data_IF_045200076767
#
_entry.id   IF_045200076767
#
_cell.length_a   1.000
_cell.length_b   1.000
_cell.length_c   1.000
_cell.angle_alpha   90.00
_cell.angle_beta   90.00
_cell.angle_gamma   90.00
#
_symmetry.space_group_name_H-M   'P 1'
#
loop_
_entity.id
_entity.type
_entity.pdbx_description
1 polymer ?
#
# COMPACT_ATOMS: atom_id res chain seq x y z
N UNK A 1 -4.80 -5.79 24.01
CA UNK A 1 -4.77 -4.80 22.63
C UNK A 1 -6.05 -3.81 23.30
N UNK A 2 -5.16 -2.99 22.52
CA UNK A 2 -6.09 -1.54 23.04
C UNK A 2 -7.58 -1.58 21.81
N UNK A 3 -8.58 -1.15 22.72
CA UNK A 3 -9.74 -1.30 21.96
C UNK A 3 -9.89 -0.11 20.32
N UNK A 4 -9.85 -0.65 19.53
CA UNK A 4 -9.64 0.07 18.33
C UNK A 4 -10.83 -0.06 17.55
N UNK A 5 -10.95 1.58 17.04
CA UNK A 5 -12.19 1.56 16.41
C UNK A 5 -11.97 2.32 15.10
N UNK A 6 -12.49 2.11 14.42
CA UNK A 6 -12.27 2.74 12.63
C UNK A 6 -13.59 3.30 12.49
N UNK A 7 -13.57 3.96 11.83
CA UNK A 7 -14.40 4.67 10.88
C UNK A 7 -13.87 4.82 9.24
N UNK A 8 -14.33 4.21 8.53
CA UNK A 8 -13.40 4.54 6.82
C UNK A 8 -14.74 4.56 6.08
N UNK A 9 -14.46 5.97 5.29
CA UNK A 9 -15.23 6.83 4.03
C UNK A 9 -14.30 6.28 2.97
N UNK A 10 -15.21 5.66 1.83
CA UNK A 10 -14.55 5.66 0.38
C UNK A 10 -15.49 5.31 -0.51
N UNK A 11 -15.73 6.76 -1.21
CA UNK A 11 -16.81 7.28 -2.29
C UNK A 11 -17.90 7.26 -2.22
N UNK A 12 -18.05 8.39 -0.51
CA UNK A 12 -19.33 7.90 0.54
C UNK A 12 -19.88 6.69 0.89
N UNK A 13 -19.34 5.67 0.73
CA UNK A 13 -19.83 4.41 1.53
C UNK A 13 -19.13 3.96 2.66
N UNK A 14 -19.23 3.72 3.96
CA UNK A 14 -18.63 2.96 4.97
C UNK A 14 -17.94 1.66 4.68
N UNK A 15 -17.01 1.48 5.08
CA UNK A 15 -16.39 0.37 5.55
C UNK A 15 -15.93 0.16 7.01
N UNK A 16 -16.34 -1.13 7.13
CA UNK A 16 -15.88 -1.32 8.44
C UNK A 16 -14.90 -2.33 8.14
N UNK A 17 -14.12 -2.74 9.56
CA UNK A 17 -12.98 -2.99 10.04
C UNK A 17 -13.18 -4.40 9.31
N UNK A 18 -14.11 -5.14 9.50
CA UNK A 18 -14.45 -6.81 8.95
C UNK A 18 -14.28 -6.83 7.45
N UNK A 19 -15.23 -5.87 6.90
CA UNK A 19 -14.88 -5.35 5.67
C UNK A 19 -13.04 -5.86 5.02
N UNK A 20 -12.61 -4.51 5.22
CA UNK A 20 -10.86 -4.70 5.30
C UNK A 20 -10.09 -5.57 5.52
N UNK A 21 -10.45 -6.37 6.77
CA UNK A 21 -10.18 -7.40 6.94
C UNK A 21 -10.01 -8.79 6.32
N UNK A 22 -11.12 -8.62 5.55
CA UNK A 22 -11.88 -9.97 4.68
C UNK A 22 -10.90 -9.55 3.18
N UNK A 23 -11.28 -8.42 3.10
CA UNK A 23 -10.19 -7.99 1.89
C UNK A 23 -8.88 -8.31 1.81
N UNK A 24 -8.17 -7.92 3.06
CA UNK A 24 -6.77 -8.32 3.10
C UNK A 24 -6.41 -9.63 3.08
N UNK A 25 -7.28 -10.08 3.96
CA UNK A 25 -7.34 -11.75 3.40
C UNK A 25 -7.34 -12.44 2.19
N UNK A 26 -8.09 -12.04 1.57
CA UNK A 26 -8.17 -12.17 -0.22
C UNK A 26 -6.80 -11.75 -0.72
N UNK A 27 -6.14 -10.66 -0.75
CA UNK A 27 -5.07 -10.48 -1.02
C UNK A 27 -4.05 -11.22 -0.68
N UNK A 28 -3.79 -11.69 0.57
CA UNK A 28 -2.89 -12.41 0.97
C UNK A 28 -2.83 -14.00 0.00
N UNK A 29 -4.12 -14.07 0.25
CA UNK A 29 -4.50 -15.60 -0.63
C UNK A 29 -4.09 -15.14 -2.22
N UNK A 30 -4.61 -14.79 -2.53
CA UNK A 30 -3.91 -13.79 -4.01
C UNK A 30 -2.43 -13.61 -4.21
N UNK A 31 -1.49 -13.11 -3.65
CA UNK A 31 -0.54 -12.82 -3.52
C UNK A 31 0.49 -14.71 -3.23
N UNK A 32 -0.43 -14.87 -2.57
CA UNK A 32 0.44 -16.66 -2.71
C UNK A 32 0.07 -17.41 -3.09
N UNK A 33 -0.83 -17.53 -4.34
CA UNK A 33 -1.54 -18.18 -5.51
C UNK A 33 -0.49 -17.18 -6.68
N UNK A 34 0.03 -15.89 -7.08
CA UNK A 34 0.49 -15.32 -7.60
C UNK A 34 2.00 -15.94 -7.61
N UNK A 35 2.98 -15.35 -6.25
CA UNK A 35 4.03 -16.18 -6.18
C UNK A 35 4.39 -17.83 -6.27
N UNK A 36 3.65 -18.75 -6.10
CA UNK A 36 3.73 -19.78 -6.57
C UNK A 36 3.48 -20.21 -8.17
N UNK A 37 2.86 -19.34 -8.65
CA UNK A 37 2.65 -19.10 -10.60
C UNK A 37 3.86 -18.80 -10.89
N UNK A 38 4.58 -17.72 -9.89
CA UNK A 38 5.57 -17.69 -10.96
C UNK A 38 6.93 -18.18 -10.42
N UNK A 39 6.80 -19.72 -9.94
CA UNK A 39 8.08 -20.42 -9.38
C UNK A 39 8.45 -20.08 -7.52
N UNK A 40 7.93 -19.51 -7.26
CA UNK A 40 8.24 -19.61 -6.06
C UNK A 40 7.63 -20.70 -4.96
N UNK A 41 8.66 -21.22 -4.06
CA UNK A 41 8.52 -22.02 -3.25
C UNK A 41 7.22 -21.60 -1.74
N UNK A 42 6.15 -21.55 -1.76
CA UNK A 42 5.20 -21.30 -0.41
C UNK A 42 4.92 -22.24 0.60
N UNK A 43 5.82 -21.97 1.43
CA UNK A 43 6.07 -22.86 3.01
C UNK A 43 5.33 -22.55 4.41
N UNK A 44 4.79 -23.26 4.40
CA UNK A 44 4.10 -22.98 6.30
C UNK A 44 4.68 -24.48 6.83
N UNK A 45 5.29 -23.81 8.28
CA UNK A 45 5.98 -24.70 8.93
C UNK A 45 6.79 -25.47 8.60
N UNK A 46 8.03 -25.37 7.06
CA UNK A 46 8.95 -25.92 6.84
C UNK A 46 8.28 -26.90 6.22
N UNK A 47 6.97 -26.60 5.65
CA UNK A 47 6.16 -28.11 4.22
C UNK A 47 6.00 -27.11 3.46
N UNK A 48 5.92 -27.24 2.25
CA UNK A 48 5.41 -26.44 0.73
C UNK A 48 4.03 -26.59 0.54
N UNK A 49 3.44 -25.85 0.66
CA UNK A 49 1.73 -25.97 0.40
C UNK A 49 1.54 -25.62 -0.94
N UNK A 50 0.37 -26.74 -1.63
CA UNK A 50 -0.06 -26.73 -2.92
C UNK A 50 -1.48 -25.28 -3.22
N UNK A 51 -1.56 -25.49 -4.53
CA UNK A 51 -2.91 -24.06 -4.34
C UNK A 51 -4.05 -24.79 -3.82
N UNK A 52 -4.77 -25.40 -3.29
CA UNK A 52 -5.45 -25.97 -2.70
C UNK A 52 -5.28 -26.09 -1.19
N UNK A 53 -4.31 -26.14 -0.73
CA UNK A 53 -3.91 -26.00 0.82
C UNK A 53 -4.19 -24.49 0.85
N UNK A 54 -3.44 -23.79 -0.12
CA UNK A 54 -3.36 -22.02 0.47
C UNK A 54 -4.77 -21.60 0.21
N UNK A 55 -5.42 -22.21 -0.37
CA UNK A 55 -7.52 -21.65 -0.46
C UNK A 55 -8.00 -22.69 1.18
N UNK A 56 -7.26 -23.12 1.43
CA UNK A 56 -7.52 -23.61 3.09
C UNK A 56 -7.05 -22.74 4.11
N UNK A 57 -6.39 -21.80 3.69
CA UNK A 57 -5.94 -21.03 5.11
C UNK A 57 -6.73 -20.32 5.82
N UNK A 58 -6.46 -20.15 6.84
CA UNK A 58 -7.72 -19.12 8.08
C UNK A 58 -7.11 -18.14 7.64
N UNK A 59 -7.28 -16.68 7.78
CA UNK A 59 -7.17 -15.56 7.88
C UNK A 59 -5.43 -15.08 8.56
N UNK A 60 -5.22 -15.67 9.40
CA UNK A 60 -3.74 -15.61 10.23
C UNK A 60 -3.23 -16.55 9.85
N UNK A 61 -3.22 -17.40 9.50
CA UNK A 61 -2.18 -18.21 8.41
C UNK A 61 -1.72 -17.94 7.62
N UNK A 62 -2.65 -17.31 6.62
CA UNK A 62 -2.59 -16.76 5.14
C UNK A 62 -1.85 -15.65 5.48
N UNK A 63 -1.78 -14.18 6.28
CA UNK A 63 -1.18 -13.44 6.63
C UNK A 63 0.30 -13.50 7.39
N UNK A 64 0.64 -14.84 8.03
CA UNK A 64 1.64 -15.23 8.56
C UNK A 64 2.47 -15.95 7.06
N UNK A 65 2.14 -16.65 6.22
CA UNK A 65 2.69 -17.47 4.94
C UNK A 65 2.82 -16.63 4.19
N UNK A 66 2.02 -15.81 4.06
CA UNK A 66 2.32 -14.25 2.89
C UNK A 66 3.62 -13.48 3.24
N UNK A 67 3.77 -12.75 4.59
CA UNK A 67 4.82 -12.52 4.75
C UNK A 67 5.80 -13.09 5.10
N UNK A 68 5.58 -14.33 5.26
CA UNK A 68 6.95 -14.86 5.72
C UNK A 68 7.66 -15.52 3.90
N UNK A 69 6.61 -16.04 3.31
CA UNK A 69 7.18 -16.27 1.89
C UNK A 69 7.99 -14.84 1.36
N UNK A 70 7.29 -13.33 1.10
CA UNK A 70 7.79 -12.38 0.75
C UNK A 70 9.09 -12.15 1.37
N UNK A 71 9.06 -12.78 2.68
CA UNK A 71 10.26 -11.98 3.52
C UNK A 71 11.91 -12.64 2.79
N UNK A 72 11.50 -14.39 3.27
CA UNK A 72 12.34 -15.30 2.58
C UNK A 72 13.17 -15.13 1.41
N UNK A 73 12.22 -14.78 0.05
CA UNK A 73 12.87 -13.89 -1.23
C UNK A 73 13.65 -12.86 -1.28
N UNK A 74 13.18 -11.58 -0.48
CA UNK A 74 14.11 -10.91 -0.45
C UNK A 74 13.76 -9.81 -1.26
N UNK A 75 14.39 -8.61 -1.51
CA UNK A 75 13.85 -7.32 -2.79
C UNK A 75 14.76 -8.12 -4.05
N UNK A 76 15.77 -8.74 -3.94
CA UNK A 76 16.47 -9.46 -5.46
C UNK A 76 15.58 -10.63 -5.89
N UNK A 77 15.29 -11.29 -5.22
CA UNK A 77 14.23 -12.68 -5.31
C UNK A 77 12.81 -12.54 -5.93
N UNK A 78 12.20 -11.33 -5.38
CA UNK A 78 10.93 -11.01 -5.74
C UNK A 78 11.16 -10.23 -7.24
N UNK A 79 12.38 -9.28 -7.33
CA UNK A 79 12.34 -8.53 -8.33
C UNK A 79 12.74 -9.41 -9.58
N UNK A 80 13.21 -10.96 -9.00
CA UNK A 80 13.61 -12.14 -10.38
C UNK A 80 12.41 -12.95 -10.60
N UNK A 81 11.87 -13.08 -9.73
CA UNK A 81 10.18 -13.70 -9.45
C UNK A 81 9.13 -12.78 -10.60
N UNK A 82 9.28 -12.01 -10.44
CA UNK A 82 8.23 -11.01 -11.15
C UNK A 82 8.90 -9.88 -12.12
N UNK A 83 10.10 -10.55 -12.93
CA UNK A 83 10.85 -9.84 -13.50
C UNK A 83 10.16 -9.51 -15.11
N UNK A 84 9.28 -10.08 -15.14
CA UNK A 84 8.37 -9.82 -16.61
C UNK A 84 7.39 -9.14 -16.59
N UNK A 85 6.80 -8.95 -15.05
CA UNK A 85 5.66 -8.04 -14.45
C UNK A 85 5.98 -7.22 -14.73
N UNK A 86 7.19 -6.74 -13.94
CA UNK A 86 8.00 -5.06 -14.28
C UNK A 86 8.03 -4.91 -15.05
N UNK A 87 8.70 -5.61 -16.35
CA UNK A 87 8.72 -4.55 -17.76
C UNK A 87 7.24 -4.19 -17.92
N UNK A 88 5.83 -5.20 -17.92
CA UNK A 88 4.87 -4.61 -18.35
C UNK A 88 4.33 -3.30 -17.41
N UNK A 89 4.81 -3.50 -16.00
CA UNK A 89 4.48 -2.25 -15.18
C UNK A 89 5.33 -0.97 -15.53
N UNK A 90 5.93 -1.10 -15.88
CA UNK A 90 7.06 -0.18 -16.70
C UNK A 90 6.57 0.46 -17.78
N UNK A 91 6.08 -0.32 -18.83
CA UNK A 91 5.32 0.03 -20.15
C UNK A 91 4.09 0.69 -19.53
N UNK A 92 3.36 0.14 -18.54
CA UNK A 92 2.05 0.79 -18.45
C UNK A 92 2.07 2.20 -17.52
N UNK A 93 3.20 1.85 -16.81
CA UNK A 93 3.32 3.43 -16.16
C UNK A 93 3.81 4.92 -17.60
N UNK A 94 4.24 4.26 -18.11
CA UNK A 94 5.06 5.13 -19.32
C UNK A 94 3.06 6.09 -20.10
N UNK A 95 2.88 4.49 -20.73
CA UNK A 95 1.51 4.86 -20.85
C UNK A 95 0.20 5.67 -20.43
N UNK A 96 0.25 5.51 -19.44
CA UNK A 96 -0.22 6.29 -18.06
C UNK A 96 0.20 7.91 -17.71
N UNK A 97 1.18 8.08 -18.21
CA UNK A 97 2.10 9.31 -18.69
C UNK A 97 1.88 9.89 -20.18
N UNK A 98 1.10 9.27 -21.10
CA UNK A 98 1.25 10.06 -22.39
C UNK A 98 -0.25 10.37 -21.98
N UNK A 99 -0.31 11.53 -21.51
CA UNK A 99 -1.99 12.12 -21.74
C UNK A 99 -1.25 13.81 -21.91
N UNK A 100 -2.78 14.41 -22.32
CA UNK A 100 -2.42 15.62 -22.34
C UNK A 100 -2.15 16.33 -21.29
N UNK A 101 -1.46 17.46 -21.70
CA UNK A 101 -0.73 18.12 -19.57
C UNK A 101 -1.49 19.05 -18.67
N UNK A 102 -3.08 18.86 -19.47
CA UNK A 102 -3.82 19.61 -18.91
C UNK A 102 -4.81 18.74 -18.24
N UNK A 103 -4.17 17.26 -18.88
CA UNK A 103 -5.81 16.35 -18.77
C UNK A 103 -5.84 15.82 -16.97
N UNK A 104 -6.89 15.70 -16.38
CA UNK A 104 -7.09 15.65 -14.61
C UNK A 104 -6.65 14.76 -14.17
N UNK A 105 -5.52 14.73 -12.88
CA UNK A 105 -5.77 13.21 -12.28
C UNK A 105 -6.66 12.71 -12.08
N UNK A 106 -6.54 11.31 -11.55
CA UNK A 106 -7.39 10.69 -11.35
C UNK A 106 -7.57 10.13 -9.70
N UNK A 107 -8.41 10.14 -9.07
CA UNK A 107 -8.02 10.41 -7.37
C UNK A 107 -8.44 9.18 -6.78
N UNK A 108 -7.74 8.65 -5.81
CA UNK A 108 -7.85 7.51 -5.05
C UNK A 108 -7.86 8.62 -3.81
N UNK A 109 -9.20 8.25 -3.37
CA UNK A 109 -9.02 8.71 -1.98
C UNK A 109 -10.22 8.32 -0.94
N UNK A 110 -9.56 8.33 0.45
CA UNK A 110 -9.85 7.81 1.67
C UNK A 110 -10.20 8.83 3.03
N UNK A 111 -11.32 9.02 3.72
CA UNK A 111 -11.68 9.34 5.13
C UNK A 111 -11.52 8.30 5.85
N UNK A 112 -10.46 8.69 7.32
CA UNK A 112 -10.52 7.72 8.30
C UNK A 112 -10.19 7.99 8.98
N UNK A 113 -11.07 7.67 10.20
CA UNK A 113 -10.90 7.88 11.97
C UNK A 113 -10.64 6.84 12.50
N UNK A 114 -9.50 6.67 12.95
CA UNK A 114 -8.99 5.31 14.10
C UNK A 114 -9.29 6.13 16.00
N UNK A 115 -9.68 5.50 16.32
CA UNK A 115 -9.70 5.59 17.57
C UNK A 115 -9.02 4.49 18.68
N UNK A 116 -8.24 4.98 19.65
CA UNK A 116 -7.66 3.79 20.46
C UNK A 116 -5.93 3.87 20.40
N UNK A 117 -5.51 4.66 19.50
CA UNK A 117 -4.20 5.06 18.99
C UNK A 117 -3.86 6.07 18.85
N UNK A 118 -2.87 6.76 19.36
CA UNK A 118 -2.25 7.99 18.89
C UNK A 118 -1.46 8.15 17.21
N UNK A 119 -1.19 9.11 17.08
CA UNK A 119 -1.17 9.67 15.51
C UNK A 119 0.47 9.42 15.84
N UNK A 120 0.84 9.84 17.32
CA UNK A 120 2.41 9.67 17.42
C UNK A 120 2.67 8.05 18.28
N UNK A 121 2.12 7.02 18.16
CA UNK A 121 2.21 5.90 18.06
C UNK A 121 1.94 5.12 16.72
N UNK A 122 1.19 5.76 16.02
CA UNK A 122 1.15 5.54 14.44
C UNK A 122 2.50 5.67 13.40
N UNK A 123 2.93 7.10 14.01
CA UNK A 123 4.32 7.50 13.07
C UNK A 123 5.11 6.48 13.84
N UNK A 124 5.17 6.36 14.82
CA UNK A 124 6.75 5.31 15.31
C UNK A 124 6.35 3.59 14.31
N UNK A 125 5.36 3.56 13.71
CA UNK A 125 5.70 2.26 13.11
C UNK A 125 5.56 2.64 11.76
N UNK A 126 4.93 3.48 11.37
CA UNK A 126 4.98 3.95 9.67
C UNK A 126 5.65 5.22 9.26
N UNK A 127 6.14 5.60 10.28
CA UNK A 127 7.35 6.92 10.08
C UNK A 127 8.05 6.76 8.59
N UNK A 128 8.58 7.30 7.89
CA UNK A 128 9.62 7.07 6.61
C UNK A 128 10.74 6.29 7.23
N UNK A 129 11.48 6.70 8.14
CA UNK A 129 12.49 5.61 8.99
C UNK A 129 12.11 4.40 9.99
N UNK A 130 10.65 4.39 9.73
CA UNK A 130 10.32 2.79 10.55
C UNK A 130 9.60 2.29 9.32
N UNK A 131 9.02 2.16 8.44
CA UNK A 131 8.10 1.64 7.53
C UNK A 131 8.85 0.38 7.14
N UNK A 132 10.87 0.54 6.71
CA UNK A 132 11.12 -0.84 6.19
C UNK A 132 11.29 -1.63 6.69
N UNK A 133 10.87 -1.62 8.10
CA UNK A 133 10.36 -2.64 9.07
C UNK A 133 9.59 -3.80 9.21
N UNK A 134 8.59 -3.21 8.72
CA UNK A 134 7.00 -3.16 8.77
C UNK A 134 6.03 -3.63 7.71
N UNK A 135 6.48 -3.09 6.25
CA UNK A 135 5.97 -3.03 5.35
C UNK A 135 5.17 -4.05 4.88
N UNK A 136 5.80 -5.39 5.06
CA UNK A 136 5.19 -6.79 4.56
C UNK A 136 3.99 -7.21 5.30
N UNK A 137 3.99 -5.91 6.63
CA UNK A 137 2.65 -6.75 7.76
C UNK A 137 1.54 -5.63 7.24
N UNK A 138 1.94 -4.02 7.34
CA UNK A 138 0.96 -3.43 6.57
C UNK A 138 -0.07 -3.47 5.02
N UNK A 139 0.52 -4.37 3.71
CA UNK A 139 -0.33 -4.36 3.18
C UNK A 139 0.44 -6.22 2.29
N UNK A 140 -0.48 -7.31 1.61
CA UNK A 140 -0.08 -7.89 0.75
C UNK A 140 0.64 -7.32 -0.52
N UNK A 141 0.05 -5.96 -0.82
CA UNK A 141 0.67 -6.02 -2.00
C UNK A 141 1.76 -5.66 -1.87
N UNK A 142 2.67 -4.73 -0.85
CA UNK A 142 3.97 -4.59 -0.62
C UNK A 142 5.19 -5.45 -0.52
N UNK A 143 5.81 -5.38 -1.78
CA UNK A 143 6.58 -7.03 -1.96
C UNK A 143 8.05 -6.39 -0.77
N UNK A 144 8.53 -5.17 -1.24
CA UNK A 144 9.55 -4.71 0.16
C UNK A 144 9.89 -3.46 0.04
N UNK A 145 9.94 -2.78 0.97
CA UNK A 145 10.57 -1.35 0.95
C UNK A 145 11.62 -0.89 1.84
N UNK A 146 12.87 -0.27 1.12
CA UNK A 146 14.16 0.21 1.72
C UNK A 146 14.40 1.79 1.24
N UNK A 147 14.93 2.27 2.55
CA UNK A 147 15.21 3.63 2.46
C UNK A 147 15.00 4.27 3.65
N UNK A 148 14.69 5.93 3.74
CA UNK A 148 14.46 6.54 4.99
C UNK A 148 13.96 7.77 4.26
N UNK A 149 13.78 8.54 5.05
CA UNK A 149 13.29 10.11 4.84
C UNK A 149 13.46 10.77 3.82
N UNK A 150 15.18 10.60 2.91
CA UNK A 150 14.95 11.24 1.76
C UNK A 150 14.11 10.37 0.38
N UNK A 151 14.22 9.32 0.36
CA UNK A 151 13.87 8.60 -0.69
C UNK A 151 13.48 6.44 -0.48
N UNK A 152 12.45 6.56 -0.76
CA UNK A 152 11.99 5.33 -0.35
C UNK A 152 11.73 4.03 -1.68
N UNK A 153 12.80 3.27 -1.98
CA UNK A 153 12.55 2.21 -2.83
C UNK A 153 11.77 1.12 -2.47
N UNK A 154 10.19 1.05 -2.97
CA UNK A 154 9.34 0.28 -2.90
C UNK A 154 9.18 -0.27 -4.14
N UNK A 155 8.85 -1.66 -4.24
CA UNK A 155 7.85 -2.65 -4.51
C UNK A 155 6.58 -2.91 -4.46
N UNK A 156 5.88 -2.44 -4.60
CA UNK A 156 3.91 -2.64 -4.42
C UNK A 156 2.97 -2.63 -5.85
N UNK A 157 2.13 -3.67 -5.61
CA UNK A 157 1.30 -3.60 -6.60
C UNK A 157 0.11 -2.71 -6.08
N UNK A 158 -0.23 -2.05 -7.65
CA UNK A 158 -1.26 -0.72 -7.06
C UNK A 158 -2.54 -1.20 -7.25
N UNK A 159 -3.05 -1.00 -6.27
CA UNK A 159 -4.81 -1.47 -6.24
C UNK A 159 -5.01 -2.90 -6.72
N UNK A 160 -4.09 -3.85 -6.28
CA UNK A 160 -4.18 -5.36 -6.56
C UNK A 160 -4.43 -5.71 -7.58
N UNK A 161 -4.39 -4.90 -8.94
CA UNK A 161 -4.53 -4.52 -9.97
C UNK A 161 -3.00 -5.06 -11.17
N UNK A 162 -2.85 -6.24 -11.79
CA UNK A 162 -1.79 -6.42 -12.52
C UNK A 162 -0.45 -7.26 -11.84
N UNK A 163 0.76 -6.81 -11.68
CA UNK A 163 1.90 -6.63 -11.15
C UNK A 163 2.15 -5.82 -10.58
N UNK A 164 3.12 -6.19 -9.84
CA UNK A 164 3.80 -5.20 -8.68
C UNK A 164 4.79 -3.90 -9.72
N UNK A 165 4.89 -2.76 -9.29
CA UNK A 165 5.44 -1.55 -9.75
C UNK A 165 7.09 -1.59 -8.96
N UNK A 166 8.13 -1.22 -9.24
CA UNK A 166 9.68 -1.24 -8.79
C UNK A 166 9.30 0.14 -8.73
N UNK A 167 9.69 1.48 -7.81
CA UNK A 167 9.36 2.44 -7.74
C UNK A 167 10.52 3.20 -6.73
N UNK A 168 10.92 4.70 -6.99
CA UNK A 168 11.20 5.37 -5.71
C UNK A 168 10.46 6.28 -5.19
N UNK A 169 9.81 6.46 -3.85
CA UNK A 169 8.92 7.35 -3.78
C UNK A 169 9.73 8.46 -3.10
N UNK A 170 9.63 10.21 -3.53
CA UNK A 170 10.48 11.15 -2.84
C UNK A 170 9.37 12.17 -2.28
N UNK A 171 9.83 12.13 -0.86
CA UNK A 171 8.90 12.71 -0.05
C UNK A 171 9.07 14.52 -0.59
N UNK A 172 8.00 14.98 -0.91
CA UNK A 172 7.56 16.69 -1.06
C UNK A 172 6.63 16.97 -1.16
N UNK A 173 6.46 17.85 -0.06
CA UNK A 173 5.11 18.63 0.00
C UNK A 173 5.08 20.02 -0.35
N UNK A 174 5.79 20.05 -1.05
CA UNK A 174 5.75 21.20 -2.76
C UNK A 174 4.83 20.82 -3.82
N UNK A 175 4.46 19.50 -3.59
CA UNK A 175 4.06 18.98 -4.90
C UNK A 175 2.29 19.77 -5.14
N UNK A 176 1.81 19.69 -6.75
CA UNK A 176 0.48 20.37 -6.57
C UNK A 176 -0.69 19.48 -7.32
N UNK A 177 -1.31 19.05 -6.50
CA UNK A 177 -2.38 17.74 -6.53
C UNK A 177 -3.98 19.03 -6.93
N UNK A 178 -5.10 18.17 -7.01
CA UNK A 178 -6.31 18.63 -6.77
C UNK A 178 -7.28 18.31 -6.18
N UNK A 179 -6.70 18.52 -4.99
CA UNK A 179 -6.86 18.26 -3.60
C UNK A 179 -6.45 19.54 -3.17
N UNK A 180 -7.88 19.84 -2.23
CA UNK A 180 -7.24 21.21 -1.18
C UNK A 180 -6.74 20.86 -0.12
N UNK A 181 -5.86 21.72 0.49
CA UNK A 181 -5.64 21.65 1.63
C UNK A 181 -6.45 21.90 3.11
N UNK A 182 -6.57 21.16 3.96
CA UNK A 182 -7.61 21.26 4.72
C UNK A 182 -6.75 22.13 5.92
N UNK A 183 -7.08 22.81 6.78
CA UNK A 183 -6.82 23.54 8.07
C UNK A 183 -7.06 23.04 8.74
N UNK A 184 -8.09 22.13 9.58
CA UNK A 184 -8.14 21.47 10.30
C UNK A 184 -7.20 19.70 10.27
N UNK A 185 -6.22 19.73 9.03
CA UNK A 185 -5.73 18.58 9.46
C UNK A 185 -4.02 19.65 9.24
N UNK A 186 -3.46 19.59 10.65
CA UNK A 186 -2.54 20.32 10.53
C UNK A 186 -1.10 19.78 9.76
N UNK A 187 -0.84 18.38 9.80
CA UNK A 187 -0.08 17.54 9.14
C UNK A 187 -0.12 17.12 7.55
N UNK A 188 0.53 17.16 6.92
CA UNK A 188 0.99 16.47 5.72
C UNK A 188 2.31 15.68 5.39
N UNK A 189 1.91 14.74 4.67
CA UNK A 189 3.07 13.86 4.16
C UNK A 189 2.50 13.83 2.57
N UNK A 190 3.27 14.24 1.75
CA UNK A 190 3.18 14.24 0.27
C UNK A 190 4.63 13.68 -0.46
N UNK A 191 4.05 13.31 -1.61
CA UNK A 191 5.80 12.90 -2.21
C UNK A 191 5.07 12.57 -3.95
N UNK A 192 6.37 12.33 -4.52
CA UNK A 192 5.77 11.94 -6.25
C UNK A 192 7.13 10.79 -6.30
N UNK A 193 6.86 9.86 -7.29
CA UNK A 193 7.47 8.84 -7.50
C UNK A 193 8.04 8.62 -9.12
N UNK A 194 8.79 7.67 -9.16
CA UNK A 194 9.73 7.70 -10.34
C UNK A 194 9.58 6.31 -10.46
N UNK A 195 9.91 5.96 -12.13
CA UNK A 195 10.42 4.19 -12.14
C UNK A 195 11.87 3.95 -11.86
N UNK A 196 12.09 2.69 -10.91
CA UNK A 196 13.08 2.10 -10.17
C UNK A 196 14.51 1.83 -11.49
N UNK A 197 13.42 1.40 -12.85
CA UNK A 197 14.54 0.92 -14.08
C UNK A 197 14.94 1.89 -14.83
N UNK A 198 14.52 3.66 -14.60
CA UNK A 198 14.92 4.32 -15.26
C UNK A 198 14.91 5.97 -14.89
N UNK A 199 13.80 5.75 -13.73
CA UNK A 199 14.31 6.99 -12.95
C UNK A 199 12.66 7.96 -13.66
N UNK A 200 12.23 7.49 -14.63
CA UNK A 200 10.92 8.15 -15.05
C UNK A 200 10.22 8.56 -14.57
N UNK A 201 9.97 9.71 -14.20
CA UNK A 201 8.57 10.34 -13.42
C UNK A 201 7.36 9.35 -13.91
N UNK A 202 6.33 8.97 -12.83
CA UNK A 202 5.35 8.24 -13.23
C UNK A 202 4.00 9.19 -13.06
N UNK A 203 3.97 10.18 -12.45
CA UNK A 203 3.31 11.27 -12.52
C UNK A 203 2.06 10.80 -11.36
N UNK A 204 2.33 9.94 -10.51
CA UNK A 204 1.61 9.60 -9.34
C UNK A 204 2.29 10.06 -8.10
N UNK A 205 0.79 11.07 -7.35
CA UNK A 205 1.34 11.75 -6.39
C UNK A 205 0.66 11.00 -5.08
N UNK A 206 1.56 10.90 -3.72
CA UNK A 206 0.75 10.49 -2.43
C UNK A 206 0.78 12.08 -1.92
N UNK A 207 -0.36 12.18 -1.57
CA UNK A 207 -0.67 13.17 -0.56
C UNK A 207 -1.91 13.19 0.79
N UNK A 208 -1.29 13.32 1.61
CA UNK A 208 -2.23 12.60 3.23
C UNK A 208 -2.09 13.81 3.96
N UNK A 209 -2.87 14.02 4.41
CA UNK A 209 -3.66 14.81 5.52
C UNK A 209 -3.88 14.26 6.92
N UNK A 210 -3.28 14.61 8.17
CA UNK A 210 -3.78 14.35 8.85
C UNK A 210 -3.90 15.07 10.60
N UNK A 211 -4.97 14.83 10.84
CA UNK A 211 -5.45 15.31 12.45
C UNK A 211 -5.12 14.59 13.62
N UNK A 212 -4.50 15.05 14.80
CA UNK A 212 -4.38 14.20 15.99
C UNK A 212 -5.59 14.48 16.34
N UNK A 213 -6.28 13.47 17.59
CA UNK A 213 -7.48 13.76 17.89
C UNK A 213 -7.55 13.01 19.72
N UNK A 214 -7.78 13.48 20.53
CA UNK A 214 -8.10 13.34 22.18
C UNK A 214 -7.61 11.95 22.05
N UNK A 215 -8.36 10.68 21.45
CA UNK A 215 -7.72 9.70 21.54
C UNK A 215 -7.89 8.51 20.46
N UNK A 216 -7.24 9.32 19.60
CA UNK A 216 -7.28 8.98 18.13
C UNK A 216 -6.64 9.63 17.20
N UNK A 217 -6.49 9.19 15.77
CA UNK A 217 -6.50 10.41 14.93
C UNK A 217 -7.42 10.29 13.66
N UNK A 218 -7.41 11.20 12.77
CA UNK A 218 -8.25 11.41 11.73
C UNK A 218 -7.08 11.61 10.38
N UNK A 219 -7.40 10.81 9.14
CA UNK A 219 -6.33 11.13 8.29
C UNK A 219 -7.24 11.02 6.90
N UNK A 220 -7.28 12.48 6.07
CA UNK A 220 -7.73 11.94 4.27
C UNK A 220 -6.50 11.84 3.40
N UNK A 221 -6.29 10.20 3.28
CA UNK A 221 -5.51 10.39 1.98
C UNK A 221 -5.98 10.68 0.62
N UNK A 222 -4.95 10.55 -0.03
CA UNK A 222 -4.74 10.82 -1.35
C UNK A 222 -3.64 10.34 -2.21
N UNK A 223 -4.01 9.42 -3.34
CA UNK A 223 -3.07 9.22 -4.13
C UNK A 223 -3.78 9.43 -5.95
N UNK A 224 -3.13 10.42 -6.51
CA UNK A 224 -3.33 11.36 -7.48
C UNK A 224 -2.23 10.25 -8.77
N UNK A 225 -3.25 10.00 -9.67
CA UNK A 225 -2.85 8.76 -10.60
C UNK A 225 -3.42 9.73 -12.04
N UNK A 226 -1.95 9.48 -12.61
CA UNK A 226 -2.44 9.84 -14.30
C UNK A 226 -3.36 9.71 -14.61
N UNK A 227 -3.83 10.23 -16.00
CA UNK A 227 -5.00 10.38 -16.17
C UNK A 227 -5.27 9.28 -17.38
N UNK A 228 -4.42 8.63 -17.92
CA UNK A 228 -5.01 7.28 -18.52
C UNK A 228 -4.49 5.88 -17.58
N UNK A 229 -4.17 6.30 -16.35
CA UNK A 229 -4.46 4.88 -15.29
C UNK A 229 -5.09 4.21 -15.35
N UNK A 230 -5.53 2.77 -15.88
CA UNK A 230 -6.75 1.59 -15.56
C UNK A 230 -7.67 2.02 -14.18
N UNK A 231 -8.89 2.07 -14.34
CA UNK A 231 -9.85 2.98 -13.33
C UNK A 231 -9.93 1.81 -12.59
N UNK A 232 -9.28 0.49 -12.68
CA UNK A 232 -9.29 -0.60 -11.84
C UNK A 232 -7.96 -0.57 -10.72
N UNK A 233 -6.78 -0.10 -11.06
CA UNK A 233 -5.75 0.44 -10.34
C UNK A 233 -6.28 1.49 -9.25
N UNK A 234 -7.13 2.60 -10.09
CA UNK A 234 -7.29 3.99 -9.26
C UNK A 234 -8.52 3.02 -7.91
N UNK A 235 -9.30 2.66 -8.15
CA UNK A 235 -10.72 2.04 -7.28
C UNK A 235 -10.02 1.17 -6.44
N UNK A 236 -8.88 0.10 -6.85
CA UNK A 236 -8.61 -0.64 -6.08
C UNK A 236 -7.70 0.19 -5.45
N UNK A 237 -6.89 1.42 -5.38
CA UNK A 237 -5.47 1.54 -4.66
C UNK A 237 -6.72 2.32 -3.18
N UNK A 238 -8.05 2.94 -3.69
CA UNK A 238 -8.91 3.41 -2.61
C UNK A 238 -8.78 2.39 -1.13
N UNK A 239 -9.24 0.82 -1.59
CA UNK A 239 -8.96 -0.42 -0.89
C UNK A 239 -7.56 -0.22 0.17
N UNK A 240 -6.65 -0.20 -0.79
CA UNK A 240 -4.93 -0.33 -0.65
C UNK A 240 -4.56 0.84 0.84
N UNK A 241 -5.34 2.08 0.48
CA UNK A 241 -4.71 2.69 1.62
C UNK A 241 -5.54 2.78 2.48
N UNK A 242 -6.70 2.30 2.93
CA UNK A 242 -7.86 1.75 4.22
C UNK A 242 -7.34 0.92 4.97
N UNK A 243 -6.62 -0.61 3.89
CA UNK A 243 -6.57 -1.50 4.74
C UNK A 243 -4.71 -1.20 5.61
N UNK A 244 -3.72 -0.22 4.32
CA UNK A 244 -2.43 -0.09 5.54
C UNK A 244 -2.85 0.78 6.73
N UNK A 245 -3.65 2.12 6.65
CA UNK A 245 -3.95 2.71 7.79
C UNK A 245 -4.12 1.68 8.86
N UNK A 246 -5.25 0.79 8.27
CA UNK A 246 -6.15 0.25 9.41
C UNK A 246 -5.40 -1.25 10.44
N UNK A 247 -4.20 -1.81 9.44
CA UNK A 247 -3.34 -2.38 9.88
C UNK A 247 -1.99 -1.67 10.58
N UNK A 248 -1.74 -0.51 9.87
CA UNK A 248 -0.70 0.47 10.80
C UNK A 248 -1.38 0.49 12.13
N UNK A 249 -2.34 1.04 12.63
CA UNK A 249 -3.17 1.16 13.61
C UNK A 249 -3.35 0.02 14.58
N UNK A 250 -3.46 -1.01 14.24
CA UNK A 250 -3.37 -2.63 14.84
C UNK A 250 -1.93 -2.90 15.21
N UNK A 251 -1.21 -2.26 14.14
CA UNK A 251 0.51 -2.73 14.72
C UNK A 251 0.73 -1.83 15.80
N UNK A 252 0.54 -0.43 15.88
CA UNK A 252 0.71 0.49 17.03
C UNK A 252 0.07 0.06 18.37
N UNK A 253 -1.06 -0.49 17.95
CA UNK A 253 -1.67 -0.26 19.27
C UNK A 253 -1.19 -1.95 20.15
N UNK A 254 -0.17 -2.46 19.43
CA UNK A 254 0.47 -3.94 20.05
C UNK A 254 1.78 -3.27 20.29
N UNK A 255 2.25 -2.06 20.29
CA UNK A 255 3.47 -1.38 20.86
C UNK A 255 3.27 -0.10 22.49
#
# INVERSE_FOLDING_TARGET
MRDLQLSCLIDGCSYSAKQLDGVQYRRHVHALHTLMRLGAVVNRRGQPLSHDAIDRLLPEDAREVSIATRQAYGPDGLKELYRDQLLESDKMWRAANDAAADAPLLLAQTDITVVGVSLEDLSKVVGLNAIHHVYAALHPDHDFAIGDETCLEHMETFGHFGGPTWLFAHPDKSISVPVERDEEYPMLMAGHTTLASDGTPMNLYAYHQFKPLENGFAIKQCAAFPPNTPLPIVDGHKLHLAIEIWEAAKLAAKN
#
